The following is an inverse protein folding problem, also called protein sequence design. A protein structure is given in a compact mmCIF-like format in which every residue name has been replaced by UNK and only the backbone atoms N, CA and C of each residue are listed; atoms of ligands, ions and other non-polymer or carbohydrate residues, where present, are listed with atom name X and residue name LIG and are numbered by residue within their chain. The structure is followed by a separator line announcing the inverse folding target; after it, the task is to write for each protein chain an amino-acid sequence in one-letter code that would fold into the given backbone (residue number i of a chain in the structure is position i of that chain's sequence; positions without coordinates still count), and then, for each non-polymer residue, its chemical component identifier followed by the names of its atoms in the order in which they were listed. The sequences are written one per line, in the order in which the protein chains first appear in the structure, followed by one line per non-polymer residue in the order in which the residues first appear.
data_IF_666716578136
#
_entry.id   IF_666716578136
#
_cell.length_a   1.000
_cell.length_b   1.000
_cell.length_c   1.000
_cell.angle_alpha   90.00
_cell.angle_beta   90.00
_cell.angle_gamma   90.00
#
_symmetry.space_group_name_H-M   'P 1'
#
loop_
_entity.id
_entity.type
_entity.pdbx_description
1 polymer ?
#
# COMPACT_ATOMS: atom_id res chain seq x y z
N UNK A 1 -38.09 28.38 -20.63
CA UNK A 1 -37.14 27.20 -21.20
C UNK A 1 -36.03 27.52 -21.21
N UNK A 2 -35.27 27.27 -19.61
CA UNK A 2 -34.32 27.90 -19.39
C UNK A 2 -32.72 26.65 -20.06
N UNK A 3 -31.89 27.62 -21.29
CA UNK A 3 -30.69 26.19 -21.45
C UNK A 3 -30.25 26.68 -20.64
N UNK A 4 -29.42 25.55 -19.77
CA UNK A 4 -28.76 25.22 -19.23
C UNK A 4 -27.27 25.31 -19.76
N UNK A 5 -26.34 26.14 -19.36
CA UNK A 5 -24.86 26.68 -19.99
C UNK A 5 -24.05 25.25 -19.59
N UNK A 6 -24.21 24.25 -20.02
CA UNK A 6 -22.98 23.28 -19.72
C UNK A 6 -21.74 24.20 -19.12
N UNK A 7 -21.04 24.20 -18.11
CA UNK A 7 -19.84 24.84 -17.80
C UNK A 7 -18.44 23.93 -18.48
N UNK A 8 -17.51 24.80 -19.35
CA UNK A 8 -16.54 24.08 -19.36
C UNK A 8 -15.89 23.37 -18.77
N UNK A 9 -15.28 22.15 -18.90
CA UNK A 9 -14.77 21.21 -18.14
C UNK A 9 -13.20 21.69 -18.42
N UNK A 10 -12.90 22.31 -17.08
CA UNK A 10 -11.41 22.88 -16.85
C UNK A 10 -10.64 21.51 -16.30
N UNK A 11 -10.01 20.82 -17.36
CA UNK A 11 -9.27 19.67 -17.13
C UNK A 11 -8.00 19.79 -16.17
N UNK A 12 -7.73 19.61 -14.69
CA UNK A 12 -6.87 19.52 -14.15
C UNK A 12 -6.50 17.82 -13.51
N UNK A 13 -5.74 16.98 -13.83
CA UNK A 13 -5.01 15.82 -12.98
C UNK A 13 -4.72 15.93 -11.69
N UNK A 14 -4.90 15.40 -10.89
CA UNK A 14 -4.67 15.10 -9.66
C UNK A 14 -4.29 13.96 -9.51
N UNK A 15 -2.79 13.88 -9.08
CA UNK A 15 -2.36 12.59 -8.63
C UNK A 15 -1.11 12.60 -7.40
N UNK A 16 -1.69 11.88 -6.40
CA UNK A 16 -0.93 11.93 -5.27
C UNK A 16 -0.48 10.33 -4.83
N UNK A 17 0.84 10.62 -4.51
CA UNK A 17 2.00 9.62 -4.14
C UNK A 17 1.40 8.38 -4.93
N UNK A 18 1.79 8.05 -6.23
CA UNK A 18 1.24 7.45 -7.11
C UNK A 18 3.06 6.83 -7.68
N UNK A 19 3.06 5.58 -8.14
CA UNK A 19 3.83 4.81 -8.99
C UNK A 19 3.62 5.14 -10.12
N UNK A 20 4.57 5.91 -10.99
CA UNK A 20 5.14 6.55 -12.37
C UNK A 20 5.54 5.81 -12.66
N UNK A 21 6.73 5.36 -12.42
CA UNK A 21 7.99 4.90 -13.10
C UNK A 21 8.99 3.71 -11.87
N UNK A 22 8.55 2.71 -12.24
CA UNK A 22 8.90 1.59 -11.42
C UNK A 22 10.47 1.98 -10.75
N UNK A 23 11.26 1.89 -12.32
CA UNK A 23 12.90 2.59 -11.61
C UNK A 23 13.21 3.18 -11.03
N UNK A 24 12.61 4.66 -10.79
CA UNK A 24 12.77 5.40 -10.16
C UNK A 24 12.47 5.58 -8.93
N UNK A 25 11.14 4.59 -8.97
CA UNK A 25 10.44 4.46 -7.68
C UNK A 25 10.87 3.43 -6.58
N UNK A 26 11.11 2.13 -7.18
CA UNK A 26 12.37 1.13 -6.33
C UNK A 26 13.10 1.78 -6.44
N UNK A 27 14.07 2.55 -6.85
CA UNK A 27 15.46 3.14 -6.26
C UNK A 27 15.10 3.86 -5.30
N UNK A 28 14.20 5.02 -5.80
CA UNK A 28 13.50 6.20 -4.17
C UNK A 28 12.84 5.30 -3.26
N UNK A 29 12.40 4.16 -3.37
CA UNK A 29 12.18 4.02 -2.23
C UNK A 29 13.23 3.13 -1.54
N UNK A 30 14.07 2.34 -1.59
CA UNK A 30 15.53 2.08 -1.12
C UNK A 30 16.07 2.97 -0.43
N UNK A 31 16.24 3.83 -1.37
CA UNK A 31 17.20 5.66 -0.73
C UNK A 31 16.42 6.04 0.37
N UNK A 32 14.75 6.04 0.26
CA UNK A 32 14.64 6.77 1.35
C UNK A 32 13.89 5.83 2.90
N UNK A 33 13.97 4.43 2.49
CA UNK A 33 14.26 3.53 3.76
C UNK A 33 15.34 3.69 4.16
N UNK A 34 16.64 3.83 3.57
CA UNK A 34 18.09 3.58 3.66
C UNK A 34 17.93 4.98 4.80
N UNK A 35 18.01 6.17 4.23
CA UNK A 35 18.05 7.69 4.53
C UNK A 35 16.97 8.05 6.02
N UNK A 36 16.01 7.08 6.43
CA UNK A 36 15.37 6.91 7.30
C UNK A 36 15.54 6.00 8.28
N UNK A 37 16.55 5.08 8.18
CA UNK A 37 16.96 4.06 9.20
C UNK A 37 16.20 2.55 9.15
N UNK A 38 15.16 2.60 8.22
CA UNK A 38 14.33 1.31 8.05
C UNK A 38 15.39 0.11 7.51
N UNK A 39 16.20 0.15 6.45
CA UNK A 39 16.64 -0.89 6.21
C UNK A 39 18.59 -0.73 6.79
N UNK A 40 19.44 -1.53 6.74
CA UNK A 40 21.12 -1.31 6.98
C UNK A 40 21.68 -0.24 5.68
N UNK A 41 22.77 0.32 5.89
CA UNK A 41 23.61 0.67 4.83
C UNK A 41 24.62 -0.08 3.83
N UNK A 42 24.34 -1.63 4.51
CA UNK A 42 24.98 -2.36 4.17
C UNK A 42 23.86 -3.31 2.95
N UNK A 43 22.16 -3.16 3.01
CA UNK A 43 21.62 -3.57 2.50
C UNK A 43 21.68 -2.69 1.22
N UNK A 44 21.51 -1.47 1.95
CA UNK A 44 21.36 -0.02 0.94
C UNK A 44 22.38 -0.47 -0.27
N UNK A 45 23.60 -0.91 -0.16
CA UNK A 45 24.75 -1.12 -0.89
C UNK A 45 24.83 -2.07 -1.76
N UNK A 46 23.83 -3.25 -0.85
CA UNK A 46 23.90 -4.66 -1.72
C UNK A 46 22.80 -3.88 -3.03
N UNK A 47 21.70 -3.25 -2.75
CA UNK A 47 20.90 -2.82 -3.59
C UNK A 47 21.08 -2.47 -4.39
N UNK A 48 21.45 -1.26 -4.31
CA UNK A 48 22.70 -0.82 -5.15
C UNK A 48 23.74 -0.90 -6.22
N UNK A 49 24.11 -1.85 -6.03
CA UNK A 49 24.90 -3.15 -6.64
C UNK A 49 24.23 -4.11 -7.15
N UNK A 50 23.58 -4.37 -6.96
CA UNK A 50 22.82 -5.50 -7.73
C UNK A 50 22.13 -5.45 -8.60
N UNK A 51 20.59 -4.41 -8.25
CA UNK A 51 19.38 -4.20 -8.77
C UNK A 51 19.82 -3.39 -9.76
N UNK A 52 19.29 -3.62 -11.62
CA UNK A 52 19.27 -2.38 -12.39
C UNK A 52 18.34 -1.81 -12.42
N UNK A 53 16.89 -2.04 -11.86
CA UNK A 53 15.57 -1.27 -11.53
C UNK A 53 14.74 -1.61 -12.75
N UNK A 54 14.72 -2.55 -13.42
CA UNK A 54 13.48 -2.49 -14.70
C UNK A 54 12.21 -3.79 -13.91
N UNK A 55 11.25 -3.06 -14.93
CA UNK A 55 10.14 -3.29 -14.73
C UNK A 55 9.93 -4.79 -14.48
N UNK A 56 10.41 -5.37 -14.89
CA UNK A 56 10.48 -7.03 -14.91
C UNK A 56 11.24 -7.80 -14.24
N UNK A 57 11.32 -8.29 -12.83
CA UNK A 57 11.65 -9.16 -11.62
C UNK A 57 12.47 -10.15 -12.31
N UNK A 58 11.68 -10.60 -13.27
CA UNK A 58 12.68 -11.90 -13.89
C UNK A 58 13.59 -11.53 -14.59
N UNK A 59 13.80 -10.23 -14.96
CA UNK A 59 15.16 -9.73 -15.39
C UNK A 59 16.51 -9.38 -14.81
N UNK A 60 15.59 -8.85 -13.37
CA UNK A 60 16.30 -9.04 -12.04
C UNK A 60 17.19 -9.74 -11.62
N UNK A 61 18.38 -9.91 -11.24
CA UNK A 61 19.35 -10.58 -10.55
C UNK A 61 19.12 -11.35 -9.25
N UNK A 62 19.12 -12.88 -9.10
CA UNK A 62 18.65 -13.32 -7.95
C UNK A 62 19.23 -12.40 -6.75
N UNK A 63 20.58 -12.09 -6.65
CA UNK A 63 21.02 -11.17 -5.20
C UNK A 63 20.30 -9.13 -5.37
N UNK A 64 19.88 -9.30 -6.69
CA UNK A 64 18.94 -7.89 -6.11
C UNK A 64 17.70 -8.41 -5.53
N UNK A 65 16.80 -9.44 -6.08
CA UNK A 65 15.40 -9.98 -5.34
C UNK A 65 15.78 -10.52 -3.95
N UNK A 66 16.98 -11.02 -3.43
CA UNK A 66 17.28 -10.95 -2.14
C UNK A 66 17.60 -9.91 -1.28
N UNK A 67 18.11 -8.77 -1.85
CA UNK A 67 18.46 -7.57 -1.45
C UNK A 67 17.41 -6.53 -0.98
N UNK A 68 16.96 -6.66 -1.89
CA UNK A 68 14.95 -6.37 -1.99
C UNK A 68 13.68 -6.82 -0.68
N UNK A 69 14.12 -8.13 -0.61
CA UNK A 69 13.29 -9.39 -0.09
C UNK A 69 13.68 -8.56 1.67
N UNK A 70 15.26 -8.73 1.38
CA UNK A 70 15.89 -8.14 2.75
C UNK A 70 15.61 -6.96 3.23
N UNK A 71 15.24 -5.84 2.63
CA UNK A 71 14.12 -4.65 3.08
C UNK A 71 13.30 -4.22 3.11
N UNK A 72 12.09 -5.20 2.52
CA UNK A 72 10.77 -5.40 2.69
C UNK A 72 10.77 -6.02 3.98
N UNK A 73 11.81 -7.35 4.42
CA UNK A 73 11.51 -7.74 5.75
C UNK A 73 11.99 -7.00 6.89
N UNK A 74 12.93 -6.07 6.62
CA UNK A 74 13.47 -4.81 7.72
C UNK A 74 12.25 -4.27 7.70
N UNK A 75 11.33 -3.71 6.97
CA UNK A 75 10.25 -2.73 6.84
C UNK A 75 8.79 -3.71 7.56
N UNK A 76 8.56 -4.62 7.61
CA UNK A 76 7.25 -5.31 7.70
C UNK A 76 6.94 -5.09 9.20
N UNK A 77 7.73 -4.41 10.01
CA UNK A 77 6.81 -4.17 11.45
C UNK A 77 6.41 -2.93 11.24
N UNK A 78 7.06 -2.00 10.31
CA UNK A 78 6.38 -0.40 9.98
C UNK A 78 5.45 -0.46 9.15
N UNK A 79 4.20 0.74 8.96
CA UNK A 79 3.59 1.24 8.17
C UNK A 79 4.46 2.02 7.05
N UNK A 80 4.89 1.46 5.98
CA UNK A 80 5.44 2.19 4.92
C UNK A 80 4.92 2.93 4.44
N UNK A 81 3.61 3.40 4.25
CA UNK A 81 2.67 4.47 3.84
C UNK A 81 2.43 5.55 4.76
N UNK A 82 3.15 5.03 6.02
CA UNK A 82 3.19 6.03 7.03
C UNK A 82 3.91 5.51 8.27
N UNK A 83 5.38 6.38 7.87
CA UNK A 83 6.34 5.63 9.07
C UNK A 83 6.43 6.05 10.12
N UNK A 84 5.54 7.04 10.28
CA UNK A 84 5.69 8.15 11.71
C UNK A 84 4.03 8.05 12.55
N UNK A 85 3.32 6.98 11.62
CA UNK A 85 1.77 6.93 12.39
C UNK A 85 2.14 5.93 13.23
N UNK A 86 0.98 5.80 14.22
CA UNK A 86 1.40 4.22 15.18
C UNK A 86 0.17 3.47 14.10
N UNK A 87 0.98 2.44 14.78
CA UNK A 87 0.06 0.78 14.07
C UNK A 87 -1.32 0.20 14.52
N UNK A 88 -2.14 0.07 14.06
CA UNK A 88 -3.52 -0.58 14.49
C UNK A 88 -3.18 -1.64 16.11
N UNK A 89 -3.65 -1.50 17.00
CA UNK A 89 -3.14 -2.47 18.45
C UNK A 89 -4.40 -3.16 18.46
N UNK A 90 -5.75 -2.55 18.02
CA UNK A 90 -6.92 -3.85 18.22
C UNK A 90 -7.64 -3.21 16.82
N UNK A 91 -7.78 -4.62 16.41
CA UNK A 91 -8.72 -4.88 15.41
C UNK A 91 -10.22 -5.36 15.46
N UNK A 92 -10.41 -5.35 16.71
CA UNK A 92 -12.19 -5.07 16.89
C UNK A 92 -13.25 -4.42 16.82
N UNK A 93 -13.66 -4.35 16.36
CA UNK A 93 -15.12 -3.52 16.11
C UNK A 93 -15.65 -2.99 17.56
N UNK A 94 -15.77 -2.37 17.63
CA UNK A 94 -16.88 -1.39 18.35
C UNK A 94 -18.45 -1.11 18.39
N UNK A 95 -18.90 -1.06 19.46
CA UNK A 95 -20.48 -1.31 19.13
C UNK A 95 -20.84 0.38 18.80
N UNK A 96 -20.02 1.31 18.88
CA UNK A 96 -19.96 2.81 18.86
C UNK A 96 -18.83 3.02 17.53
N UNK A 97 -19.17 3.84 16.63
CA UNK A 97 -18.03 4.66 15.81
C UNK A 97 -16.85 5.63 16.57
N UNK A 98 -15.93 5.18 16.35
CA UNK A 98 -14.97 6.33 16.93
C UNK A 98 -15.77 8.11 15.83
N UNK A 99 -15.18 8.93 16.86
CA UNK A 99 -15.81 10.32 16.30
C UNK A 99 -14.22 10.48 15.21
N UNK A 100 -14.74 11.15 14.27
CA UNK A 100 -13.90 11.49 12.93
C UNK A 100 -13.04 12.68 13.65
N UNK A 101 -11.47 12.34 12.81
CA UNK A 101 -10.44 12.92 13.30
C UNK A 101 -9.68 13.34 11.91
N UNK A 102 -9.02 14.59 12.18
CA UNK A 102 -8.32 14.65 10.73
C UNK A 102 -6.66 14.18 10.48
N UNK A 103 -6.86 12.99 11.54
CA UNK A 103 -5.14 12.03 11.69
C UNK A 103 -5.94 10.49 11.02
N UNK A 104 -5.44 10.25 10.21
CA UNK A 104 -5.59 8.54 9.90
C UNK A 104 -5.84 7.82 10.99
N UNK A 105 -6.57 7.34 11.35
CA UNK A 105 -7.17 6.08 12.26
C UNK A 105 -6.41 4.45 11.50
N UNK A 106 -5.08 4.38 12.34
CA UNK A 106 -4.14 3.09 11.91
C UNK A 106 -5.41 2.09 11.44
N UNK A 107 -6.50 2.01 12.38
CA UNK A 107 -7.67 0.76 12.46
C UNK A 107 -8.36 0.63 10.95
N UNK A 108 -8.08 1.68 10.02
CA UNK A 108 -9.41 2.46 9.53
C UNK A 108 -9.76 1.08 8.76
N UNK A 109 -8.81 0.32 7.97
CA UNK A 109 -8.87 -0.74 7.14
C UNK A 109 -10.43 -2.17 7.53
N UNK A 110 -10.36 -1.66 8.75
CA UNK A 110 -10.85 -2.56 9.30
C UNK A 110 -12.75 -2.69 9.56
N UNK A 111 -12.73 -1.27 10.12
CA UNK A 111 -14.18 -1.09 9.98
C UNK A 111 -14.71 -0.16 9.00
N UNK A 112 -13.78 -0.10 7.48
CA UNK A 112 -14.28 0.09 6.88
C UNK A 112 -14.59 -1.52 5.41
N UNK A 113 -14.32 -2.32 5.94
CA UNK A 113 -14.23 -3.94 5.13
C UNK A 113 -15.90 -3.64 6.17
N UNK A 114 -15.78 -3.76 7.48
CA UNK A 114 -16.75 -4.40 8.32
C UNK A 114 -18.32 -3.37 7.52
N UNK A 115 -18.27 -2.00 7.56
CA UNK A 115 -18.83 -1.38 6.75
C UNK A 115 -19.42 -2.13 5.92
N UNK A 116 -18.76 -2.22 4.46
CA UNK A 116 -18.86 -2.64 3.53
C UNK A 116 -19.46 -3.95 3.57
N UNK A 117 -19.21 -4.67 4.42
CA UNK A 117 -19.83 -6.45 4.37
C UNK A 117 -21.05 -6.17 5.22
N UNK A 118 -21.83 -5.10 5.32
CA UNK A 118 -23.19 -4.91 5.76
C UNK A 118 -23.97 -5.49 4.62
N UNK A 119 -25.08 -6.07 5.08
CA UNK A 119 -26.25 -6.29 3.98
C UNK A 119 -26.92 -5.60 3.52
N UNK A 120 -27.36 -4.35 4.52
CA UNK A 120 -27.71 -3.17 3.76
C UNK A 120 -26.89 -2.29 3.14
N UNK A 121 -25.44 -2.08 3.38
CA UNK A 121 -25.05 -1.12 3.03
C UNK A 121 -24.77 -2.08 1.55
N UNK A 122 -24.46 -3.27 1.39
CA UNK A 122 -24.58 -4.25 0.01
C UNK A 122 -25.62 -3.41 -0.87
N UNK A 123 -26.84 -3.42 -0.50
CA UNK A 123 -28.15 -3.43 -0.82
C UNK A 123 -28.30 -2.26 -1.08
N UNK A 124 -27.83 -1.01 -0.48
CA UNK A 124 -27.73 0.50 -0.73
C UNK A 124 -26.82 0.88 -2.19
N UNK A 125 -25.37 0.11 -2.09
CA UNK A 125 -24.83 0.29 -3.42
C UNK A 125 -24.96 -0.60 -4.52
N UNK A 126 -26.28 -1.25 -4.59
CA UNK A 126 -26.85 -2.17 -5.48
C UNK A 126 -25.32 -3.51 -5.71
N UNK A 127 -24.96 -3.49 -4.66
CA UNK A 127 -24.04 -5.33 -4.79
C UNK A 127 -24.69 -6.74 -4.66
N UNK A 128 -24.22 -7.18 -5.32
CA UNK A 128 -25.13 -9.12 -5.00
C UNK A 128 -23.64 -9.16 -3.82
N UNK A 129 -24.46 -9.77 -2.96
CA UNK A 129 -23.92 -10.44 -1.33
C UNK A 129 -22.46 -10.65 -1.82
N UNK A 130 -21.24 -9.88 -1.19
CA UNK A 130 -20.12 -10.60 -1.99
C UNK A 130 -19.18 -10.21 -0.44
N UNK A 131 -18.52 -11.13 0.05
CA UNK A 131 -17.33 -10.79 1.31
C UNK A 131 -16.41 -9.78 0.66
N UNK A 132 -16.29 -8.66 0.63
CA UNK A 132 -15.34 -7.91 0.23
C UNK A 132 -14.21 -8.02 1.13
N UNK A 133 -13.14 -8.08 0.89
CA UNK A 133 -11.87 -7.69 1.56
C UNK A 133 -10.96 -6.39 1.00
N UNK A 134 -10.12 -5.84 1.91
CA UNK A 134 -9.34 -5.01 1.31
C UNK A 134 -7.71 -5.73 0.10
N UNK A 135 -7.74 -4.82 -0.68
CA UNK A 135 -6.79 -5.43 -1.27
C UNK A 135 -5.13 -4.83 -0.79
N UNK A 136 -4.51 -5.75 0.04
CA UNK A 136 -2.98 -5.45 0.57
C UNK A 136 -1.99 -5.65 -0.53
N UNK A 137 -1.32 -4.71 -1.01
CA UNK A 137 -0.81 -4.23 -2.05
C UNK A 137 0.97 -5.17 -2.03
N UNK A 138 1.36 -5.20 -0.43
CA UNK A 138 1.96 -6.41 -0.17
C UNK A 138 1.58 -7.76 -0.33
N UNK A 139 0.91 -7.88 -0.83
CA UNK A 139 0.16 -9.65 -1.33
C UNK A 139 0.44 -10.06 -2.62
N UNK A 140 0.85 -8.74 -3.70
CA UNK A 140 1.36 -9.25 -4.97
C UNK A 140 2.80 -9.39 -4.70
N UNK A 141 3.37 -9.36 -4.18
CA UNK A 141 4.24 -10.01 -3.26
C UNK A 141 4.76 -11.29 -3.13
N UNK A 142 3.37 -11.59 -2.38
CA UNK A 142 2.51 -12.94 -1.84
C UNK A 142 2.37 -14.48 -2.85
N UNK A 143 2.20 -13.87 -4.20
CA UNK A 143 2.04 -14.58 -5.25
C UNK A 143 3.09 -15.59 -5.50
N UNK A 144 4.48 -15.56 -5.21
CA UNK A 144 5.49 -15.91 -4.97
C UNK A 144 5.76 -16.86 -3.49
N UNK A 145 5.45 -18.13 -3.49
CA UNK A 145 5.80 -19.01 -2.38
C UNK A 145 5.65 -18.69 -1.08
N UNK A 146 4.03 -19.42 -0.99
CA UNK A 146 3.66 -19.77 0.19
C UNK A 146 4.42 -21.33 0.56
N UNK A 147 5.68 -21.43 0.29
CA UNK A 147 5.99 -22.75 0.25
C UNK A 147 6.84 -22.08 1.78
N UNK A 148 5.98 -23.11 2.78
CA UNK A 148 6.63 -23.70 4.05
C UNK A 148 7.82 -23.85 3.52
N UNK A 149 8.93 -23.89 4.45
CA UNK A 149 10.30 -24.56 4.77
C UNK A 149 11.00 -23.91 6.01
N UNK A 150 11.43 -24.19 7.09
CA UNK A 150 10.83 -24.91 8.01
C UNK A 150 10.80 -23.56 9.36
#
# INVERSE_FOLDING_TARGET
MEVSRMRPIDHVIGIGNAVINDETDIRGMSEYFASHVLISDEIEAEIQKECIFIVSESEESEECQVALGTAEYDTRPIDIYAIYAPICQNTNLTAKPKKPSSVIDPCSEYYTIAHMNRPDVQKALSLTPLCLSSINTMSYANNIHHDTFP
#
